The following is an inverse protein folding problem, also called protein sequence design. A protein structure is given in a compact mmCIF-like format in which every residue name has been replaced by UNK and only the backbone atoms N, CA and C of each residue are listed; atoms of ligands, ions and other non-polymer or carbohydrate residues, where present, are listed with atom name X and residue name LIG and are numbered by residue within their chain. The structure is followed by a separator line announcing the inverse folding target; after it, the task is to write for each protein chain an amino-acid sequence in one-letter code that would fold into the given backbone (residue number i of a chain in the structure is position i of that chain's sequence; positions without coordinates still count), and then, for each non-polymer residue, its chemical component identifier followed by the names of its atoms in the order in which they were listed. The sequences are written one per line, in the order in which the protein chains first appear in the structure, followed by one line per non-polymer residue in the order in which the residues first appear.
data_IF_627749570054
#
_entry.id   IF_627749570054
#
_cell.length_a   1.000
_cell.length_b   1.000
_cell.length_c   1.000
_cell.angle_alpha   90.00
_cell.angle_beta   90.00
_cell.angle_gamma   90.00
#
_symmetry.space_group_name_H-M   'P 1'
#
loop_
_entity.id
_entity.type
_entity.pdbx_description
1 polymer ?
#
# COMPACT_ATOMS: atom_id res chain seq x y z
N UNK A 1 -20.41 31.81 -45.60
CA UNK A 1 -19.69 32.47 -44.34
C UNK A 1 -20.88 31.40 -43.44
N UNK A 2 -19.42 30.58 -42.39
CA UNK A 2 -19.99 29.24 -41.50
C UNK A 2 -20.35 30.06 -40.26
N UNK A 3 -21.37 29.48 -39.56
CA UNK A 3 -21.87 29.69 -38.24
C UNK A 3 -20.79 28.80 -37.33
N UNK A 4 -20.57 30.14 -36.60
CA UNK A 4 -19.55 29.32 -35.33
C UNK A 4 -20.44 28.76 -34.16
N UNK A 5 -20.53 27.62 -34.00
CA UNK A 5 -21.41 26.68 -32.46
C UNK A 5 -20.15 26.54 -31.72
N UNK A 6 -20.01 27.61 -31.01
CA UNK A 6 -18.98 27.12 -29.69
C UNK A 6 -19.09 25.61 -28.80
N UNK A 7 -18.87 24.77 -28.82
CA UNK A 7 -19.16 23.50 -28.35
C UNK A 7 -18.35 23.48 -26.76
N UNK A 8 -18.93 23.68 -25.95
CA UNK A 8 -18.33 24.39 -24.35
C UNK A 8 -17.24 22.74 -24.45
N UNK A 9 -16.29 23.77 -23.84
CA UNK A 9 -14.83 22.59 -23.43
C UNK A 9 -15.81 22.36 -22.54
N UNK A 10 -15.53 20.43 -22.86
CA UNK A 10 -15.57 19.52 -21.42
C UNK A 10 -14.07 19.57 -20.58
N UNK A 11 -15.10 20.17 -19.43
CA UNK A 11 -14.06 20.58 -18.53
C UNK A 11 -13.59 18.62 -18.19
N UNK A 12 -11.82 18.82 -18.51
CA UNK A 12 -11.67 17.45 -18.38
C UNK A 12 -11.38 17.55 -16.45
N UNK A 13 -11.68 16.93 -16.14
CA UNK A 13 -11.19 16.81 -14.39
C UNK A 13 -9.89 16.12 -14.86
N UNK A 14 -9.20 16.86 -13.90
CA UNK A 14 -7.70 17.16 -14.01
C UNK A 14 -7.46 15.37 -13.68
N UNK A 15 -6.99 14.70 -14.81
CA UNK A 15 -6.45 12.71 -14.60
C UNK A 15 -5.56 13.29 -13.97
N UNK A 16 -5.80 12.79 -12.50
CA UNK A 16 -4.82 12.79 -11.47
C UNK A 16 -3.62 11.89 -11.74
N UNK A 17 -2.56 12.39 -12.45
CA UNK A 17 -1.38 11.58 -13.19
C UNK A 17 -1.52 10.53 -11.77
N UNK A 18 -1.70 9.43 -12.53
CA UNK A 18 -1.18 7.92 -11.62
C UNK A 18 0.26 7.99 -11.01
N UNK A 19 0.30 8.95 -9.80
CA UNK A 19 1.88 8.88 -9.56
C UNK A 19 2.10 7.37 -9.36
N UNK A 20 3.63 7.18 -9.94
CA UNK A 20 3.90 5.78 -10.56
C UNK A 20 3.45 4.58 -8.56
N UNK A 21 2.56 3.77 -9.14
CA UNK A 21 2.23 3.16 -7.86
C UNK A 21 3.22 2.42 -7.70
N UNK A 22 4.05 2.51 -6.34
CA UNK A 22 5.26 2.43 -5.47
C UNK A 22 4.57 0.96 -4.95
N UNK A 23 3.81 -0.10 -5.51
CA UNK A 23 2.84 -1.11 -4.70
C UNK A 23 3.87 -2.32 -5.45
N UNK A 24 4.54 -3.06 -4.19
CA UNK A 24 5.58 -3.80 -4.19
C UNK A 24 4.84 -5.36 -3.46
N UNK A 25 5.33 -6.29 -4.28
CA UNK A 25 4.95 -7.49 -3.84
C UNK A 25 5.91 -8.57 -3.23
N UNK A 26 5.68 -8.76 -2.08
CA UNK A 26 6.66 -9.47 -0.97
C UNK A 26 5.51 -11.01 -0.65
N UNK A 27 6.69 -12.40 -0.62
CA UNK A 27 6.30 -13.46 -0.06
C UNK A 27 6.86 -13.39 1.15
N UNK A 28 6.03 -14.28 2.09
CA UNK A 28 6.32 -14.92 3.19
C UNK A 28 6.11 -16.64 3.58
N UNK A 29 7.12 -17.15 3.67
CA UNK A 29 6.98 -18.46 4.20
C UNK A 29 5.99 -18.61 5.57
N UNK A 30 4.67 -17.98 5.52
CA UNK A 30 4.15 -18.08 6.55
C UNK A 30 2.33 -18.24 6.59
N UNK A 31 1.66 -18.86 7.80
CA UNK A 31 0.26 -18.78 6.91
C UNK A 31 -0.51 -17.60 7.02
N UNK A 32 -1.47 -17.72 5.91
CA UNK A 32 -2.09 -16.19 5.69
C UNK A 32 -2.37 -15.89 7.02
N UNK A 33 -3.16 -15.97 8.26
CA UNK A 33 -3.80 -15.21 8.79
C UNK A 33 -2.76 -14.47 10.19
N UNK A 34 -1.62 -15.47 9.82
CA UNK A 34 -0.45 -14.51 10.72
C UNK A 34 0.05 -13.15 10.28
N UNK A 35 0.38 -13.42 8.76
CA UNK A 35 0.38 -12.37 8.23
C UNK A 35 -0.47 -10.97 8.54
N UNK A 36 -1.75 -11.17 8.12
CA UNK A 36 -2.93 -10.85 8.54
C UNK A 36 -2.62 -9.91 9.97
N UNK A 37 -3.00 -10.92 10.82
CA UNK A 37 -3.08 -10.04 12.13
C UNK A 37 -1.58 -9.66 12.36
N UNK A 38 -0.43 -9.80 11.77
CA UNK A 38 0.63 -8.76 12.09
C UNK A 38 1.12 -7.36 11.76
N UNK A 39 0.91 -7.99 10.24
CA UNK A 39 0.57 -6.16 9.24
C UNK A 39 -0.53 -5.35 10.23
N UNK A 40 -1.28 -5.93 10.46
CA UNK A 40 -2.71 -5.08 11.09
C UNK A 40 -2.07 -4.52 12.21
N UNK A 41 -1.37 -5.42 13.32
CA UNK A 41 -0.87 -4.67 14.20
C UNK A 41 0.34 -3.73 14.28
N UNK A 42 1.10 -3.94 12.88
CA UNK A 42 2.22 -3.09 13.00
C UNK A 42 1.53 -1.87 12.19
N UNK A 43 0.68 -1.44 11.56
CA UNK A 43 -0.21 -0.31 11.01
C UNK A 43 -1.05 0.29 12.23
N UNK A 44 -1.64 -0.70 12.69
CA UNK A 44 -1.88 0.02 14.40
C UNK A 44 -1.34 0.62 15.18
N UNK A 45 0.24 0.04 15.42
CA UNK A 45 1.15 0.68 16.18
C UNK A 45 1.70 2.25 15.15
N UNK A 46 1.67 2.40 14.27
CA UNK A 46 2.41 3.16 13.44
C UNK A 46 1.31 4.20 13.38
N UNK A 47 -0.03 3.83 13.70
CA UNK A 47 -1.27 5.21 13.02
C UNK A 47 -2.74 3.94 13.57
N UNK A 48 -3.23 4.66 12.49
CA UNK A 48 -5.00 4.05 12.34
C UNK A 48 -5.49 3.11 11.20
N UNK A 49 -5.95 2.15 11.23
CA UNK A 49 -6.38 1.14 10.99
C UNK A 49 -8.09 1.33 10.40
N UNK A 50 -8.44 1.98 9.12
CA UNK A 50 -9.70 1.70 8.57
C UNK A 50 -10.38 1.10 8.59
N UNK A 51 -10.40 0.18 7.68
CA UNK A 51 -10.60 -1.07 7.34
C UNK A 51 -9.78 -2.03 7.02
N UNK A 52 -10.48 -3.28 7.58
CA UNK A 52 -9.69 -4.88 7.81
C UNK A 52 -10.59 -5.68 7.09
N UNK A 53 -10.51 -6.07 6.22
CA UNK A 53 -11.33 -6.80 5.50
C UNK A 53 -10.67 -8.04 5.96
N UNK A 54 -11.00 -9.62 5.88
CA UNK A 54 -10.12 -10.80 5.80
C UNK A 54 -9.10 -10.41 5.12
N UNK A 55 -8.52 -10.01 3.74
CA UNK A 55 -7.61 -10.13 2.99
C UNK A 55 -7.51 -9.03 2.87
N UNK A 56 -7.60 -7.98 3.05
CA UNK A 56 -7.31 -6.32 3.18
C UNK A 56 -7.65 -5.26 3.73
N UNK A 57 -6.12 -4.78 4.03
CA UNK A 57 -5.43 -3.88 5.36
C UNK A 57 -5.35 -2.40 4.96
N UNK A 58 -6.19 -1.57 5.16
CA UNK A 58 -6.16 0.14 5.14
C UNK A 58 -5.46 0.68 5.94
N UNK A 59 -4.69 1.67 6.43
CA UNK A 59 -4.49 2.36 7.02
C UNK A 59 -3.91 3.80 6.83
N UNK A 60 -3.29 4.47 7.84
CA UNK A 60 -3.25 5.90 7.71
C UNK A 60 -1.98 6.18 8.49
N UNK A 61 -0.53 6.70 8.48
CA UNK A 61 0.30 6.89 9.94
C UNK A 61 -0.69 7.70 10.52
N UNK A 62 -0.31 7.87 12.11
CA UNK A 62 -0.53 8.28 12.98
C UNK A 62 -0.43 10.29 12.59
N UNK A 63 -0.03 10.93 11.74
CA UNK A 63 0.09 12.23 11.28
C UNK A 63 -0.73 11.97 9.82
N UNK A 64 -1.27 11.68 9.56
CA UNK A 64 -2.05 11.19 8.37
C UNK A 64 -1.06 11.75 7.03
N UNK A 65 -0.03 12.03 6.94
CA UNK A 65 0.90 11.65 5.83
C UNK A 65 1.28 10.73 4.67
N UNK A 66 0.90 9.64 5.16
CA UNK A 66 0.88 8.43 4.40
C UNK A 66 -0.14 7.71 4.47
N UNK A 67 -0.21 6.47 3.41
CA UNK A 67 -1.85 5.91 3.40
C UNK A 67 -0.99 4.39 2.94
N UNK A 68 -1.61 3.43 3.76
CA UNK A 68 -1.24 1.86 3.41
C UNK A 68 -2.37 1.29 2.89
N UNK A 69 -1.85 0.77 1.92
CA UNK A 69 -3.43 -0.36 1.32
C UNK A 69 -1.90 -1.73 1.21
N UNK A 70 -2.76 -2.88 2.29
CA UNK A 70 -1.87 -3.76 2.17
C UNK A 70 -3.27 -4.95 1.81
N UNK A 71 -2.71 -6.20 0.35
CA UNK A 71 -3.50 -7.04 0.49
C UNK A 71 -2.46 -8.71 0.28
N UNK A 72 -3.42 -9.14 1.48
CA UNK A 72 -2.55 -10.96 1.80
C UNK A 72 -3.15 -11.79 1.32
N UNK A 73 -2.53 -12.61 0.22
CA UNK A 73 -3.13 -13.79 -0.42
C UNK A 73 -2.90 -15.35 0.07
N UNK A 74 -3.13 -15.83 0.31
CA UNK A 74 -2.18 -17.27 0.31
C UNK A 74 -1.95 -18.11 -0.81
N UNK A 75 -0.64 -18.48 -0.85
CA UNK A 75 -0.19 -19.21 -2.03
C UNK A 75 -0.98 -20.28 -2.61
N UNK A 76 -1.50 -20.66 -3.68
CA UNK A 76 -2.56 -21.82 -3.99
C UNK A 76 -1.35 -23.09 -3.95
N UNK A 77 0.12 -23.38 -3.98
CA UNK A 77 0.59 -24.34 -3.94
C UNK A 77 1.18 -24.46 -2.64
N UNK A 78 0.92 -23.53 -1.81
CA UNK A 78 1.09 -24.14 0.09
C UNK A 78 1.14 -23.12 1.18
N UNK A 79 -0.08 -23.75 2.38
CA UNK A 79 -0.89 -23.38 2.90
C UNK A 79 0.38 -22.71 3.69
N UNK A 80 1.41 -22.58 3.97
CA UNK A 80 2.75 -22.08 4.77
C UNK A 80 3.28 -20.68 3.69
N UNK A 81 2.67 -20.36 2.74
CA UNK A 81 3.27 -19.53 1.91
C UNK A 81 2.00 -18.43 1.92
N UNK A 82 2.18 -16.97 1.90
CA UNK A 82 1.61 -15.93 1.15
C UNK A 82 1.53 -15.15 0.77
N UNK A 83 1.13 -14.22 -0.43
CA UNK A 83 1.94 -13.39 -0.55
C UNK A 83 1.24 -11.64 -0.28
N UNK A 84 2.09 -10.88 0.01
CA UNK A 84 1.54 -9.65 0.40
C UNK A 84 1.88 -8.60 -0.63
N UNK A 85 0.78 -7.90 -1.02
CA UNK A 85 0.99 -6.62 -1.66
C UNK A 85 0.85 -5.33 -0.76
N UNK A 86 1.52 -4.61 -1.05
CA UNK A 86 1.52 -3.58 -0.44
C UNK A 86 1.80 -2.19 -1.11
N UNK A 87 0.74 -0.95 -1.13
CA UNK A 87 0.88 0.40 -1.53
C UNK A 87 1.29 1.40 -0.04
N UNK A 88 2.00 2.25 -0.94
CA UNK A 88 1.96 3.35 -0.05
C UNK A 88 1.90 4.80 -0.56
N UNK A 89 1.05 5.43 -0.28
CA UNK A 89 1.08 6.93 -0.92
C UNK A 89 0.73 7.38 0.45
N UNK A 90 0.76 9.59 -0.35
CA UNK A 90 0.90 10.42 0.38
C UNK A 90 -0.44 10.61 0.97
N UNK A 91 -0.84 10.87 2.17
CA UNK A 91 -2.17 11.21 2.77
C UNK A 91 -2.78 12.32 2.33
N UNK A 92 -3.43 13.20 2.84
CA UNK A 92 -4.63 14.01 3.05
C UNK A 92 -3.31 15.19 3.82
N UNK A 93 -2.53 14.70 4.48
CA UNK A 93 -1.32 15.74 5.19
C UNK A 93 -0.14 15.74 4.23
N UNK A 94 0.36 16.59 3.94
CA UNK A 94 1.76 17.18 2.91
C UNK A 94 2.54 16.14 4.23
N UNK A 95 3.66 15.28 3.66
CA UNK A 95 4.70 15.31 4.66
C UNK A 95 5.50 16.45 4.64
N UNK A 96 6.44 16.88 5.89
CA UNK A 96 7.33 17.99 6.02
C UNK A 96 8.19 18.14 5.18
N UNK A 97 9.27 19.15 5.14
CA UNK A 97 9.94 18.89 4.01
C UNK A 97 11.67 17.86 4.53
N UNK A 98 11.79 17.45 3.92
CA UNK A 98 12.81 16.11 4.05
C UNK A 98 12.44 14.44 4.77
N UNK A 99 10.85 14.66 5.16
CA UNK A 99 10.29 13.18 5.10
C UNK A 99 10.81 12.37 4.16
N UNK A 100 10.99 11.17 4.78
CA UNK A 100 10.81 9.58 4.26
C UNK A 100 9.91 9.99 2.75
N UNK A 101 10.79 9.37 1.34
CA UNK A 101 9.35 8.90 0.26
C UNK A 101 8.29 8.12 0.92
N UNK A 102 7.49 7.77 0.09
CA UNK A 102 6.32 6.75 0.62
C UNK A 102 7.09 5.42 0.67
N UNK A 103 7.72 4.90 -0.62
CA UNK A 103 8.91 3.99 -0.62
C UNK A 103 9.89 3.72 0.76
N UNK A 104 10.46 4.51 0.72
CA UNK A 104 11.17 4.53 2.08
C UNK A 104 10.09 3.82 3.23
N UNK A 105 9.12 4.71 3.44
CA UNK A 105 7.90 3.96 4.81
C UNK A 105 7.74 2.92 4.34
N UNK A 106 7.60 2.58 3.06
CA UNK A 106 7.08 0.91 2.36
C UNK A 106 8.08 -0.02 3.03
N UNK A 107 9.45 0.66 2.90
CA UNK A 107 10.56 -0.71 3.02
C UNK A 107 10.94 -0.56 4.88
N UNK A 108 10.35 0.28 5.50
CA UNK A 108 10.39 0.35 6.82
C UNK A 108 9.05 -0.27 7.73
N UNK A 109 8.09 -0.30 6.93
CA UNK A 109 7.15 -1.06 7.76
C UNK A 109 7.07 -2.25 7.40
N UNK A 110 7.66 -2.82 5.92
CA UNK A 110 8.16 -4.82 5.86
C UNK A 110 9.04 -4.90 6.85
N UNK A 111 10.20 -4.18 6.71
CA UNK A 111 10.93 -4.42 8.05
C UNK A 111 10.65 -4.93 9.29
N UNK A 112 9.66 -3.79 9.57
CA UNK A 112 9.21 -4.06 11.41
C UNK A 112 8.61 -5.25 10.63
N UNK A 113 7.13 -5.30 9.69
CA UNK A 113 6.61 -6.86 9.31
C UNK A 113 7.30 -8.22 9.65
N UNK A 114 8.59 -8.05 9.37
CA UNK A 114 9.67 -9.18 9.31
C UNK A 114 9.98 -9.70 10.71
N UNK A 115 10.45 -8.37 11.70
CA UNK A 115 10.73 -8.77 12.58
C UNK A 115 9.78 -9.06 13.54
N UNK A 116 8.87 -8.56 13.96
CA UNK A 116 7.56 -9.37 14.25
C UNK A 116 7.05 -10.20 13.68
N UNK A 117 7.14 -10.89 12.78
CA UNK A 117 7.34 -12.22 12.02
C UNK A 117 8.51 -13.11 12.49
N UNK A 118 9.42 -12.76 12.84
CA UNK A 118 10.76 -13.80 13.02
C UNK A 118 11.25 -14.38 11.84
N UNK A 119 11.18 -13.24 11.01
CA UNK A 119 11.45 -13.71 9.21
C UNK A 119 11.57 -12.78 8.50
N UNK A 120 12.14 -12.73 7.45
CA UNK A 120 13.08 -11.58 6.15
C UNK A 120 11.36 -11.95 5.07
N UNK A 121 11.16 -10.75 4.74
CA UNK A 121 10.25 -10.61 3.68
C UNK A 121 11.17 -10.62 2.60
N UNK A 122 10.32 -11.84 1.48
CA UNK A 122 11.07 -11.81 0.11
C UNK A 122 10.29 -11.05 -0.71
N UNK A 123 10.96 -9.97 -1.44
CA UNK A 123 10.86 -8.88 -2.42
C UNK A 123 10.87 -10.02 -3.77
N UNK A 124 9.19 -10.42 -4.17
CA UNK A 124 8.67 -10.78 -5.36
C UNK A 124 8.54 -9.29 -6.88
N UNK A 125 9.80 -10.12 -7.63
CA UNK A 125 9.67 -8.82 -8.87
C UNK A 125 8.37 -9.34 -9.37
N UNK A 126 7.51 -8.80 -10.12
CA UNK A 126 6.04 -9.44 -10.81
C UNK A 126 6.62 -8.63 -12.23
N UNK A 127 7.14 -10.21 -13.02
CA UNK A 127 6.91 -9.87 -14.13
C UNK A 127 5.96 -9.46 -14.97
N UNK A 128 5.78 -8.07 -15.53
CA UNK A 128 4.93 -7.61 -16.65
C UNK A 128 5.34 -8.32 -17.73
#
# INVERSE_FOLDING_TARGET
MPGWATAAAATATPQQAEAPRSMEMYAFELPFAGIVDAARSVLTKNGMVAISEERVIAGENKASHYRYVIVVTPAKSNPNKSYLWIDVTTGETLPPPGAAAPRDELHAFMTQLGEKLGTVPQFVRVAN
#
